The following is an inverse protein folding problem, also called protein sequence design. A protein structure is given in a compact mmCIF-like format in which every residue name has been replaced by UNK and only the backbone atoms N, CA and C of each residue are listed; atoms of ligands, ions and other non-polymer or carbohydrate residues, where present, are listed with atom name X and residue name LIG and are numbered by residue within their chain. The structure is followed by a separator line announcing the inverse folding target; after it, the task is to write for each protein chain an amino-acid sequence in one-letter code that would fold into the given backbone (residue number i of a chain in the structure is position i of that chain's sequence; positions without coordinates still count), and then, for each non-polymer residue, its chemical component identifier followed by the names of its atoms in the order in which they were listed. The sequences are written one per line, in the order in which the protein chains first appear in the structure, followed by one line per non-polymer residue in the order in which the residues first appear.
data_IF_015381349859
#
_entry.id   IF_015381349859
#
_cell.length_a   1.000
_cell.length_b   1.000
_cell.length_c   1.000
_cell.angle_alpha   90.00
_cell.angle_beta   90.00
_cell.angle_gamma   90.00
#
_symmetry.space_group_name_H-M   'P 1'
#
loop_
_entity.id
_entity.type
_entity.pdbx_description
1 polymer ?
#
# COMPACT_ATOMS: atom_id res chain seq x y z
N UNK A 1 -2.71 8.77 -8.96
CA UNK A 1 -1.36 8.46 -8.25
C UNK A 1 -1.13 7.05 -7.79
N UNK A 2 0.43 6.79 -7.84
CA UNK A 2 0.49 5.72 -7.56
C UNK A 2 1.53 5.95 -6.71
N UNK A 3 1.99 5.23 -5.46
CA UNK A 3 3.03 4.88 -4.34
C UNK A 3 3.49 3.87 -4.29
N UNK A 4 4.18 3.79 -3.48
CA UNK A 4 5.09 2.30 -3.15
C UNK A 4 5.96 2.33 -2.07
N UNK A 5 5.49 1.30 -1.05
CA UNK A 5 5.75 1.27 0.48
C UNK A 5 6.66 -0.24 0.21
N UNK A 6 8.72 0.18 0.42
CA UNK A 6 9.30 -1.13 0.25
C UNK A 6 9.99 -1.22 1.49
N UNK A 7 10.31 -2.68 1.73
CA UNK A 7 10.85 -2.73 3.13
C UNK A 7 11.13 -4.35 2.78
N UNK A 8 11.98 -5.18 3.51
CA UNK A 8 12.80 -6.43 3.66
C UNK A 8 11.24 -7.46 4.18
N UNK A 9 11.41 -8.14 4.41
CA UNK A 9 10.22 -9.45 4.10
C UNK A 9 9.84 -9.11 5.98
N UNK A 10 8.93 -8.96 6.34
CA UNK A 10 8.23 -8.91 7.94
C UNK A 10 8.82 -7.24 8.23
N UNK A 11 8.93 -6.47 7.81
CA UNK A 11 9.12 -5.31 8.34
C UNK A 11 7.74 -3.96 8.11
N UNK A 12 6.58 -4.85 8.52
CA UNK A 12 5.15 -4.20 8.58
C UNK A 12 4.81 -3.16 7.31
N UNK A 13 5.13 -3.47 5.85
CA UNK A 13 4.67 -2.74 4.77
C UNK A 13 3.63 -3.02 4.89
N UNK A 14 2.29 -3.70 4.98
CA UNK A 14 1.01 -4.11 5.35
C UNK A 14 0.30 -2.91 6.30
N UNK A 15 1.29 -2.79 7.23
CA UNK A 15 0.74 -1.28 8.63
C UNK A 15 0.59 -0.04 7.79
N UNK A 16 1.90 0.13 7.18
CA UNK A 16 1.68 1.46 6.58
C UNK A 16 0.63 1.34 5.43
N UNK A 17 0.40 0.39 4.33
CA UNK A 17 -0.47 0.56 3.37
C UNK A 17 -1.81 0.76 4.26
N UNK A 18 -2.29 -0.12 5.59
CA UNK A 18 -3.23 -0.04 5.98
C UNK A 18 -3.81 1.23 6.46
N UNK A 19 -2.70 1.63 6.57
CA UNK A 19 -2.92 3.77 7.76
C UNK A 19 -3.37 4.43 6.53
N UNK A 20 -2.50 4.30 4.62
CA UNK A 20 -3.26 4.73 3.72
C UNK A 20 -4.96 4.81 3.24
N UNK A 21 -4.90 3.25 3.58
CA UNK A 21 -5.99 2.70 3.63
C UNK A 21 -7.42 3.67 4.45
N UNK A 22 -6.71 3.83 5.39
CA UNK A 22 -7.63 4.40 6.71
C UNK A 22 -7.93 5.92 6.94
N UNK A 23 -6.43 6.44 6.12
CA UNK A 23 -6.90 7.50 5.73
C UNK A 23 -7.50 8.19 4.65
N UNK A 24 -7.72 7.35 3.65
CA UNK A 24 -8.74 7.61 2.35
C UNK A 24 -10.15 7.23 2.83
N UNK A 25 -10.04 6.35 3.80
CA UNK A 25 -11.51 5.77 4.81
C UNK A 25 -11.88 7.05 4.98
N UNK A 26 -11.55 7.74 5.97
CA UNK A 26 -11.36 8.82 6.43
C UNK A 26 -11.80 10.23 5.76
N UNK A 27 -11.44 10.25 4.66
CA UNK A 27 -12.39 11.19 4.04
C UNK A 27 -13.33 10.83 2.82
N UNK A 28 -13.73 9.61 3.29
CA UNK A 28 -15.22 9.12 3.12
C UNK A 28 -15.25 8.56 1.54
N UNK A 29 -13.74 7.90 0.72
CA UNK A 29 -13.64 6.99 -0.51
C UNK A 29 -13.83 5.52 -0.01
N UNK A 30 -13.98 4.80 -0.93
CA UNK A 30 -13.86 3.35 -0.73
C UNK A 30 -12.44 2.61 -1.23
N UNK A 31 -11.84 1.59 -0.47
CA UNK A 31 -10.94 1.35 -0.61
C UNK A 31 -11.04 0.11 -0.95
N UNK A 32 -10.26 -0.65 -2.21
CA UNK A 32 -10.27 -2.11 -2.56
C UNK A 32 -8.71 -1.96 -1.69
N UNK A 33 -8.47 -3.58 -0.86
CA UNK A 33 -7.34 -4.05 -0.42
C UNK A 33 -6.91 -5.10 -1.07
N UNK A 34 -6.37 -5.39 -2.20
CA UNK A 34 -5.36 -6.29 -2.89
C UNK A 34 -4.60 -7.20 -2.17
N UNK A 35 -4.91 -8.13 -1.70
CA UNK A 35 -4.03 -9.16 -0.68
C UNK A 35 -3.62 -10.28 -1.46
N UNK A 36 -2.36 -10.22 -1.72
CA UNK A 36 -1.43 -11.46 -2.99
C UNK A 36 -0.86 -11.84 -1.75
N UNK A 37 -0.87 -13.23 -1.88
CA UNK A 37 -0.20 -14.55 -0.96
C UNK A 37 -0.54 -14.51 0.68
N UNK A 38 -1.44 -13.73 1.06
CA UNK A 38 -1.84 -13.41 2.36
C UNK A 38 -3.16 -13.86 2.85
N UNK A 39 -3.95 -14.32 3.86
CA UNK A 39 -5.15 -14.44 4.10
C UNK A 39 -6.19 -13.20 4.69
N UNK A 40 -7.22 -13.36 4.13
CA UNK A 40 -8.23 -12.10 4.77
C UNK A 40 -7.85 -11.83 6.39
N UNK A 41 -7.53 -12.57 6.56
CA UNK A 41 -7.99 -12.42 8.21
C UNK A 41 -6.87 -11.66 9.01
N UNK A 42 -5.99 -12.03 8.17
CA UNK A 42 -4.88 -11.53 8.62
C UNK A 42 -4.66 -9.89 8.25
N UNK A 43 -5.33 -9.88 7.22
CA UNK A 43 -5.23 -7.98 6.13
C UNK A 43 -6.38 -7.49 7.07
N UNK A 44 -7.34 -8.41 7.79
CA UNK A 44 -7.99 -7.66 8.73
C UNK A 44 -7.69 -7.24 10.05
N UNK A 45 -6.77 -8.41 10.58
CA UNK A 45 -5.90 -7.73 11.86
C UNK A 45 -5.48 -6.63 12.08
N UNK A 46 -4.82 -6.41 10.64
CA UNK A 46 -4.05 -5.30 10.79
C UNK A 46 -4.95 -4.00 10.80
N UNK A 47 -6.14 -3.61 10.13
CA UNK A 47 -6.87 -3.02 9.89
C UNK A 47 -7.61 -2.79 11.54
N UNK A 48 -8.09 -3.89 12.10
CA UNK A 48 -8.54 -3.86 13.37
C UNK A 48 -7.56 -3.56 14.28
N UNK A 49 -5.83 -3.80 14.43
CA UNK A 49 -4.61 -3.25 15.62
C UNK A 49 -4.38 -1.74 15.01
N UNK A 50 -4.47 -1.45 13.98
CA UNK A 50 -3.90 0.20 13.88
C UNK A 50 -5.60 1.15 13.96
N UNK A 51 -6.78 0.54 13.70
CA UNK A 51 -7.60 1.50 14.44
C UNK A 51 -7.72 1.25 15.89
N UNK A 52 -8.11 0.13 16.63
CA UNK A 52 -7.34 -0.11 17.98
C UNK A 52 -6.44 1.50 18.31
N UNK A 53 -5.59 1.94 17.75
CA UNK A 53 -4.06 2.23 18.56
C UNK A 53 -4.75 3.33 17.88
N UNK A 54 -5.48 4.09 16.90
CA UNK A 54 -5.50 5.16 16.49
C UNK A 54 -6.83 6.29 17.41
N UNK A 55 -7.12 5.30 18.34
CA UNK A 55 -8.60 5.26 19.04
C UNK A 55 -8.30 5.12 20.30
N UNK A 56 -7.09 5.17 20.53
CA UNK A 56 -6.42 4.84 22.01
C UNK A 56 -7.42 4.13 22.70
N UNK A 57 -8.14 3.09 22.05
CA UNK A 57 -8.88 1.73 22.58
C UNK A 57 -10.29 2.00 22.66
N UNK A 58 -10.47 3.54 22.32
CA UNK A 58 -11.89 3.96 22.75
C UNK A 58 -12.70 3.55 21.29
N UNK A 59 -14.38 3.43 21.67
CA UNK A 59 -14.95 2.46 21.08
C UNK A 59 -15.78 4.02 20.15
N UNK A 60 -15.30 4.61 19.58
CA UNK A 60 -15.96 5.36 18.55
C UNK A 60 -16.81 4.74 17.69
N UNK A 61 -17.99 5.50 17.76
CA UNK A 61 -19.08 4.84 17.01
C UNK A 61 -19.47 4.63 15.71
N UNK A 62 -18.28 5.75 14.86
CA UNK A 62 -18.19 5.81 13.34
C UNK A 62 -17.38 4.81 13.07
N UNK A 63 -16.38 3.96 13.80
CA UNK A 63 -15.74 2.98 13.02
C UNK A 63 -16.42 1.72 12.40
N UNK A 64 -17.33 1.43 13.00
CA UNK A 64 -17.88 0.55 12.13
C UNK A 64 -18.50 1.23 11.00
N UNK A 65 -18.88 1.81 11.04
CA UNK A 65 -19.23 2.68 9.38
C UNK A 65 -17.97 3.17 8.72
N UNK A 66 -17.33 3.66 8.86
CA UNK A 66 -15.19 3.77 7.99
C UNK A 66 -15.20 2.14 7.92
N UNK A 67 -15.39 1.40 8.40
CA UNK A 67 -15.02 0.20 7.78
C UNK A 67 -15.90 -0.47 6.51
N UNK A 68 -17.19 0.40 6.09
CA UNK A 68 -18.04 -0.13 5.35
C UNK A 68 -17.48 0.13 3.88
N UNK A 69 -16.39 1.41 4.16
CA UNK A 69 -15.88 2.18 2.77
C UNK A 69 -14.42 0.95 2.48
N UNK A 70 -14.70 -0.09 3.21
CA UNK A 70 -13.28 -1.23 2.73
C UNK A 70 -14.23 -2.64 2.30
N UNK A 71 -13.42 -3.18 1.33
CA UNK A 71 -13.02 -4.20 0.66
C UNK A 71 -12.31 -4.90 0.69
N UNK A 72 -11.72 -6.16 1.03
CA UNK A 72 -10.51 -7.06 1.12
C UNK A 72 -10.81 -8.10 0.01
N UNK A 73 -9.91 -8.10 -1.14
CA UNK A 73 -9.69 -9.23 -1.96
C UNK A 73 -8.52 -9.91 -1.80
N UNK A 74 -8.67 -11.07 -1.65
CA UNK A 74 -7.46 -12.28 -1.59
C UNK A 74 -6.91 -13.00 -2.92
N UNK A 75 -5.62 -12.96 -3.43
CA UNK A 75 -4.96 -14.21 -4.54
C UNK A 75 -4.26 -14.84 -3.79
N UNK A 76 -3.69 -15.97 -4.24
CA UNK A 76 -2.74 -16.91 -4.36
C UNK A 76 -1.88 -16.09 -4.79
N UNK A 77 -0.47 -15.60 -4.66
CA UNK A 77 0.71 -15.30 -5.99
C UNK A 77 0.93 -15.61 -7.19
N UNK A 78 0.65 -17.16 -7.48
CA UNK A 78 0.83 -17.64 -8.66
C UNK A 78 -0.56 -17.47 -9.59
N UNK A 79 -1.38 -16.72 -9.14
CA UNK A 79 -2.94 -16.25 -9.51
C UNK A 79 -3.15 -15.33 -10.05
N UNK A 80 -2.37 -14.36 -9.66
CA UNK A 80 -2.61 -12.80 -9.61
C UNK A 80 -2.12 -12.57 -10.71
N UNK A 81 -3.04 -11.71 -11.67
CA UNK A 81 -2.67 -10.99 -12.85
C UNK A 81 -4.11 -9.54 -12.90
N UNK A 82 -3.13 -8.60 -13.75
CA UNK A 82 -4.07 -7.44 -13.87
C UNK A 82 -5.24 -7.65 -14.55
N UNK A 83 -5.33 -8.49 -15.38
CA UNK A 83 -6.52 -9.11 -15.67
C UNK A 83 -8.10 -9.55 -15.02
N UNK A 84 -6.95 -10.53 -14.52
CA UNK A 84 -8.08 -11.20 -13.31
C UNK A 84 -8.56 -10.58 -12.47
N UNK A 85 -7.57 -9.45 -11.57
CA UNK A 85 -8.16 -7.87 -11.06
C UNK A 85 -9.31 -7.39 -12.02
N UNK A 86 -8.76 -6.62 -13.08
CA UNK A 86 -9.74 -6.00 -13.64
C UNK A 86 -10.96 -6.84 -13.50
N UNK A 87 -11.60 -8.44 -14.10
CA UNK A 87 -12.26 -9.23 -14.58
C UNK A 87 -13.61 -8.43 -13.29
N UNK A 88 -12.69 -9.22 -11.98
CA UNK A 88 -13.25 -8.98 -10.22
C UNK A 88 -14.03 -7.79 -10.56
N UNK A 89 -13.36 -6.96 -10.52
CA UNK A 89 -13.73 -5.39 -10.13
C UNK A 89 -14.55 -5.35 -10.85
N UNK A 90 -14.81 -5.47 -12.51
CA UNK A 90 -15.70 -4.86 -13.03
C UNK A 90 -17.35 -5.81 -12.91
N UNK A 91 -17.07 -6.81 -12.43
CA UNK A 91 -18.45 -7.15 -12.12
C UNK A 91 -19.11 -6.35 -10.81
N UNK A 92 -18.15 -6.29 -9.85
CA UNK A 92 -18.67 -5.85 -8.53
C UNK A 92 -19.03 -4.13 -8.91
N UNK A 93 -18.32 -3.57 -9.75
CA UNK A 93 -19.00 -2.23 -10.38
C UNK A 93 -19.83 -2.72 -11.11
N UNK A 94 -20.58 -2.96 -11.97
CA UNK A 94 -21.44 -3.42 -13.10
C UNK A 94 -22.48 -3.64 -12.18
N UNK A 95 -22.38 -4.60 -10.98
CA UNK A 95 -23.24 -5.02 -9.94
C UNK A 95 -24.08 -3.77 -9.16
N UNK A 96 -23.04 -2.66 -9.21
CA UNK A 96 -23.31 -1.53 -8.33
C UNK A 96 -23.22 -1.90 -6.83
N UNK A 97 -22.08 -3.29 -6.55
CA UNK A 97 -21.71 -3.99 -5.54
C UNK A 97 -21.18 -2.79 -4.86
N UNK A 98 -19.77 -2.71 -5.71
CA UNK A 98 -18.85 -1.87 -5.11
C UNK A 98 -18.08 -0.75 -5.88
N UNK A 99 -17.82 0.04 -6.22
CA UNK A 99 -17.07 0.93 -6.58
C UNK A 99 -15.87 2.07 -5.94
N UNK A 100 -14.88 1.25 -5.99
CA UNK A 100 -13.78 2.07 -5.27
C UNK A 100 -13.22 3.17 -5.94
N UNK A 101 -11.99 4.11 -4.96
CA UNK A 101 -11.30 5.16 -5.20
C UNK A 101 -10.35 4.76 -4.99
N UNK A 102 -10.05 4.28 -4.37
CA UNK A 102 -8.61 3.89 -3.98
C UNK A 102 -8.00 2.50 -3.90
N UNK A 103 -7.18 1.94 -4.34
CA UNK A 103 -7.04 0.51 -4.59
C UNK A 103 -5.34 0.19 -3.53
N UNK A 104 -5.37 -0.69 -3.17
CA UNK A 104 -3.98 -1.31 -2.25
C UNK A 104 -3.79 -2.43 -2.95
N UNK A 105 -2.34 -2.75 -3.27
CA UNK A 105 -1.85 -4.22 -4.13
C UNK A 105 -0.66 -4.26 -3.20
N UNK A 106 -1.21 -4.83 -2.17
CA UNK A 106 -0.14 -5.82 -0.88
C UNK A 106 0.03 -7.14 -1.27
N UNK A 107 1.67 -7.51 -1.83
CA UNK A 107 1.98 -8.26 -2.44
C UNK A 107 2.20 -8.58 -3.88
N UNK A 108 2.50 -7.06 -4.37
CA UNK A 108 3.05 -6.95 -6.35
C UNK A 108 4.24 -7.87 -5.99
N UNK A 109 4.50 -8.84 -7.24
CA UNK A 109 5.56 -9.76 -7.84
C UNK A 109 6.72 -9.00 -8.69
N UNK A 110 7.14 -7.75 -7.96
CA UNK A 110 7.88 -7.00 -9.41
C UNK A 110 8.93 -7.32 -9.51
N UNK A 111 9.70 -8.73 -9.12
CA UNK A 111 10.79 -9.51 -9.65
C UNK A 111 9.84 -10.11 -10.93
N UNK A 112 9.32 -10.35 -11.33
CA UNK A 112 8.60 -11.60 -12.28
C UNK A 112 7.77 -10.62 -13.07
N UNK A 113 6.94 -9.43 -12.80
CA UNK A 113 6.80 -7.86 -13.85
C UNK A 113 7.26 -6.96 -14.31
N UNK A 114 6.90 -6.93 -15.78
CA UNK A 114 8.02 -5.73 -16.05
C UNK A 114 7.02 -4.28 -15.81
N UNK A 115 7.80 -3.45 -16.63
CA UNK A 115 7.39 -2.03 -16.50
C UNK A 115 6.06 -1.75 -17.37
N UNK A 116 6.07 -2.28 -18.55
CA UNK A 116 4.56 -2.67 -19.22
C UNK A 116 3.54 -2.72 -18.48
N UNK A 117 3.94 -3.94 -17.63
CA UNK A 117 2.59 -4.59 -16.76
C UNK A 117 2.05 -3.73 -15.95
N UNK A 118 3.43 -2.43 -15.27
CA UNK A 118 2.85 -1.55 -14.26
C UNK A 118 2.25 -0.45 -14.99
N UNK A 119 2.73 -0.09 -16.06
CA UNK A 119 2.12 1.08 -16.91
C UNK A 119 0.59 0.58 -17.55
N UNK A 120 -0.25 -0.52 -17.64
CA UNK A 120 -1.10 -1.21 -17.87
C UNK A 120 -2.42 -1.19 -16.97
N UNK A 121 -1.65 -1.13 -15.35
CA UNK A 121 -2.17 -0.59 -13.97
C UNK A 121 -2.63 0.34 -13.95
N UNK A 122 -1.40 1.31 -14.29
CA UNK A 122 -1.43 2.95 -14.33
C UNK A 122 -3.39 3.13 -15.33
N UNK A 123 -2.94 2.42 -16.44
CA UNK A 123 -4.10 2.86 -17.14
C UNK A 123 -5.37 2.35 -17.21
N UNK A 124 -5.27 1.29 -16.19
CA UNK A 124 -6.41 0.83 -15.78
C UNK A 124 -6.79 1.94 -14.56
N UNK A 125 -6.25 2.06 -13.72
CA UNK A 125 -6.28 2.88 -12.58
C UNK A 125 -7.20 4.37 -13.08
N UNK A 126 -7.02 5.00 -14.10
CA UNK A 126 -7.78 6.19 -15.08
C UNK A 126 -8.95 5.22 -15.43
N UNK A 127 -9.04 4.53 -16.52
CA UNK A 127 -9.93 3.56 -17.01
C UNK A 127 -11.27 3.60 -16.14
N UNK A 128 -10.74 3.20 -14.51
CA UNK A 128 -11.95 3.06 -13.51
C UNK A 128 -12.15 4.11 -12.50
N UNK A 129 -11.40 5.67 -13.01
CA UNK A 129 -10.96 6.87 -12.18
C UNK A 129 -11.33 6.24 -10.75
N UNK A 130 -9.80 5.65 -10.46
CA UNK A 130 -9.41 5.26 -9.16
C UNK A 130 -8.53 6.66 -9.19
N UNK A 131 -8.56 7.04 -7.98
CA UNK A 131 -7.86 8.80 -7.64
C UNK A 131 -6.14 7.83 -6.84
N UNK A 132 -5.94 6.81 -6.62
CA UNK A 132 -4.62 6.54 -5.96
C UNK A 132 -4.76 4.87 -5.94
N UNK A 133 -3.45 4.12 -6.63
CA UNK A 133 -3.08 3.01 -6.64
C UNK A 133 -1.64 2.99 -5.34
N UNK A 134 -1.89 2.31 -4.56
CA UNK A 134 -0.39 2.01 -3.14
C UNK A 134 -0.37 0.45 -3.81
N UNK A 135 1.45 0.07 -3.70
CA UNK A 135 1.87 -1.10 -4.05
C UNK A 135 2.87 -1.47 -2.49
N UNK A 136 2.56 -2.57 -2.11
CA UNK A 136 4.27 -3.18 -1.16
C UNK A 136 4.88 -3.64 -2.26
N UNK A 137 6.46 -3.83 -2.53
CA UNK A 137 7.65 -4.38 -2.98
C UNK A 137 8.43 -5.03 -1.56
N UNK A 138 8.72 -6.12 -1.88
CA UNK A 138 9.96 -6.40 -0.87
C UNK A 138 11.36 -6.30 -1.24
N UNK A 139 12.18 -5.38 -0.51
CA UNK A 139 13.68 -5.36 -0.87
C UNK A 139 14.48 -6.70 -0.47
N UNK A 140 15.50 -7.21 -1.18
CA UNK A 140 16.32 -8.00 -0.53
C UNK A 140 17.82 -7.64 0.18
N UNK A 141 18.13 -8.20 0.93
CA UNK A 141 19.73 -7.42 1.41
C UNK A 141 20.69 -7.78 0.32
N UNK A 142 20.95 -8.82 -0.25
CA UNK A 142 21.95 -9.14 -1.03
C UNK A 142 21.91 -8.15 -2.51
N UNK A 143 20.49 -8.07 -2.60
CA UNK A 143 20.15 -7.35 -4.03
C UNK A 143 21.07 -5.57 -3.71
N UNK A 144 22.29 -4.80 -4.06
CA UNK A 144 22.63 -3.70 -3.39
C UNK A 144 22.08 -2.49 -4.79
N UNK A 145 21.23 -3.26 -5.71
CA UNK A 145 21.19 -2.25 -6.94
C UNK A 145 19.92 -1.02 -5.99
N UNK A 146 20.07 -0.03 -6.65
CA UNK A 146 19.46 1.23 -6.11
C UNK A 146 19.27 2.23 -7.29
N UNK A 147 18.17 2.96 -7.54
CA UNK A 147 18.22 3.85 -8.66
C UNK A 147 18.81 5.31 -8.09
N UNK A 148 18.86 6.27 -8.58
CA UNK A 148 19.21 7.61 -8.54
C UNK A 148 18.46 8.03 -7.71
N UNK A 149 16.73 7.71 -7.08
CA UNK A 149 17.02 8.48 -6.08
C UNK A 149 16.29 7.30 -4.91
N UNK A 150 17.31 6.82 -5.08
CA UNK A 150 18.15 5.68 -3.95
C UNK A 150 16.60 4.74 -3.46
N UNK A 151 15.86 4.16 -4.88
CA UNK A 151 14.79 3.25 -4.74
C UNK A 151 15.39 1.76 -4.83
N UNK A 152 15.47 1.06 -3.74
CA UNK A 152 16.26 -0.41 -4.12
C UNK A 152 15.64 -1.22 -5.24
N UNK A 153 16.34 -2.47 -5.56
CA UNK A 153 15.67 -3.68 -6.69
C UNK A 153 14.38 -4.11 -5.50
N UNK A 154 13.43 -4.92 -5.89
CA UNK A 154 13.24 -5.19 -7.60
C UNK A 154 12.91 -3.61 -8.39
N UNK A 155 12.27 -2.33 -7.60
CA UNK A 155 11.73 -1.25 -8.35
C UNK A 155 12.51 -0.71 -8.85
N UNK A 156 13.93 -0.48 -9.06
CA UNK A 156 14.69 0.43 -8.56
C UNK A 156 15.04 0.78 -10.64
N UNK A 157 14.40 0.20 -11.11
CA UNK A 157 14.36 0.30 -12.85
C UNK A 157 12.96 0.93 -13.53
N UNK A 158 11.98 0.49 -12.57
CA UNK A 158 10.49 0.93 -12.68
C UNK A 158 10.25 2.36 -11.81
N UNK A 159 11.27 2.87 -11.03
CA UNK A 159 10.69 4.33 -9.86
C UNK A 159 10.03 4.86 -10.59
N UNK A 160 10.45 5.64 -11.65
CA UNK A 160 9.71 6.87 -12.19
C UNK A 160 8.22 6.52 -12.66
N UNK A 161 7.41 5.29 -12.46
CA UNK A 161 6.49 5.41 -12.08
C UNK A 161 5.74 5.99 -11.31
N UNK A 162 6.28 5.98 -10.16
CA UNK A 162 5.87 6.22 -8.81
C UNK A 162 5.92 7.91 -8.06
N UNK A 163 5.13 8.16 -8.30
CA UNK A 163 4.57 9.74 -7.59
C UNK A 163 5.62 9.95 -6.30
N UNK A 164 4.92 8.77 -5.39
CA UNK A 164 5.53 8.37 -4.06
C UNK A 164 5.93 6.80 -3.74
N UNK A 165 7.40 7.48 -2.89
CA UNK A 165 8.55 5.92 -2.55
C UNK A 165 8.80 6.12 -1.09
N UNK A 166 8.09 5.12 -0.66
CA UNK A 166 8.24 5.16 0.97
C UNK A 166 9.50 3.92 1.08
N UNK A 167 10.47 3.83 1.74
CA UNK A 167 10.98 2.46 2.35
C UNK A 167 11.38 2.82 3.73
N UNK A 168 11.25 1.65 4.27
CA UNK A 168 11.10 1.22 5.64
C UNK A 168 12.53 0.45 6.17
N UNK A 169 13.53 1.05 6.84
CA UNK A 169 14.43 1.27 7.19
C UNK A 169 14.66 0.18 8.63
N UNK A 170 14.64 -0.65 9.51
CA UNK A 170 15.77 -0.84 10.56
C UNK A 170 16.51 -0.36 10.86
N UNK A 171 16.93 0.60 12.02
CA UNK A 171 17.98 1.15 12.43
C UNK A 171 18.10 1.15 13.51
N UNK A 172 18.97 0.41 14.57
CA UNK A 172 18.96 -0.22 15.62
C UNK A 172 17.82 -0.94 16.07
N UNK A 173 16.85 -0.47 17.37
CA UNK A 173 15.50 -1.00 17.61
C UNK A 173 14.70 0.04 17.29
N UNK A 174 14.90 1.02 16.54
CA UNK A 174 13.65 2.15 15.83
C UNK A 174 13.96 1.24 14.19
N UNK A 175 12.64 1.50 13.95
CA UNK A 175 12.08 0.92 12.88
C UNK A 175 12.03 3.05 11.92
N UNK A 176 12.45 3.30 10.91
CA UNK A 176 12.68 4.72 10.29
C UNK A 176 11.81 4.68 8.55
N UNK A 177 10.90 5.33 8.52
CA UNK A 177 10.18 5.12 7.31
C UNK A 177 10.92 6.35 6.04
N UNK A 178 11.63 6.62 5.29
CA UNK A 178 12.23 7.44 4.58
C UNK A 178 11.56 7.82 3.28
N UNK A 179 11.43 8.82 3.27
CA UNK A 179 10.41 9.61 1.72
C UNK A 179 11.52 9.70 1.02
N UNK A 180 11.48 8.70 -0.20
CA UNK A 180 12.78 8.88 -1.32
C UNK A 180 12.29 9.64 -2.09
N UNK A 181 10.83 9.83 -2.70
CA UNK A 181 10.20 10.28 -3.81
C UNK A 181 8.88 10.84 -3.24
N UNK A 182 8.62 12.12 -3.45
CA UNK A 182 7.38 12.41 -3.34
C UNK A 182 7.27 13.55 -4.27
N UNK A 183 6.22 13.76 -4.91
CA UNK A 183 5.72 14.94 -6.04
C UNK A 183 5.25 15.48 -5.14
N UNK A 184 4.47 15.32 -4.37
CA UNK A 184 3.18 15.89 -4.02
C UNK A 184 2.78 15.89 -2.54
N UNK A 185 4.09 15.59 -1.79
CA UNK A 185 4.08 15.84 0.02
C UNK A 185 4.57 17.53 0.18
N UNK A 186 3.88 17.99 1.46
CA UNK A 186 4.78 19.25 1.99
C UNK A 186 6.25 18.76 2.74
N UNK A 187 6.40 17.39 2.70
CA UNK A 187 7.91 17.13 3.45
C UNK A 187 8.53 16.50 2.04
N UNK A 188 9.55 17.46 2.37
CA UNK A 188 11.28 17.25 1.26
C UNK A 188 11.41 15.59 1.06
N UNK A 189 11.83 15.53 -0.13
CA UNK A 189 12.63 14.47 -0.17
C UNK A 189 13.50 14.11 0.73
N UNK A 190 13.68 12.87 0.81
CA UNK A 190 15.27 12.83 2.10
C UNK A 190 14.63 12.66 3.63
N UNK A 191 13.36 13.09 3.93
CA UNK A 191 12.49 13.11 4.96
C UNK A 191 12.87 11.81 5.69
N UNK A 192 13.39 11.37 6.87
CA UNK A 192 13.52 10.06 7.67
C UNK A 192 12.12 10.29 8.64
N UNK A 193 10.94 9.64 9.12
CA UNK A 193 9.91 9.62 9.92
C UNK A 193 10.11 8.63 10.85
N UNK A 194 10.21 8.26 11.80
CA UNK A 194 10.20 7.27 13.35
C UNK A 194 9.09 6.56 13.38
N UNK A 195 8.97 5.40 12.96
CA UNK A 195 7.97 4.69 13.61
C UNK A 195 7.99 3.75 14.80
N UNK A 196 6.93 3.86 15.60
CA UNK A 196 7.17 2.87 16.54
C UNK A 196 7.52 1.65 16.05
N UNK A 197 8.22 0.70 16.15
CA UNK A 197 8.52 -0.82 16.18
C UNK A 197 7.58 -1.95 16.30
N UNK A 198 6.64 -1.44 17.18
CA UNK A 198 5.33 -2.93 17.68
C UNK A 198 3.73 -2.28 17.02
N UNK A 199 3.98 -0.76 16.58
CA UNK A 199 2.58 -0.66 16.05
C UNK A 199 2.52 0.36 14.71
N UNK A 200 3.84 0.03 14.55
CA UNK A 200 4.36 0.49 12.52
C UNK A 200 3.48 2.11 12.84
N UNK A 201 3.10 2.77 13.68
CA UNK A 201 2.34 4.15 13.29
C UNK A 201 4.01 5.21 13.65
N UNK A 202 3.39 6.04 12.75
CA UNK A 202 4.54 7.55 12.84
C UNK A 202 4.77 8.28 13.92
N UNK A 203 5.50 8.05 14.56
CA UNK A 203 5.90 8.45 15.85
C UNK A 203 5.96 10.29 15.56
N UNK A 204 4.97 11.29 15.38
CA UNK A 204 5.43 12.78 15.68
C UNK A 204 6.88 12.90 16.69
N UNK A 205 7.59 13.48 15.81
CA UNK A 205 8.79 14.30 16.79
C UNK A 205 8.71 15.33 16.98
#
# INVERSE_FOLDING_TARGET
MMGLVMARAGLGKTAILVQFALDCMLLGNKVLHVSIGEGVDKTRTWYDDILSLLTDGEKIESIPEIMKNRMIMTFKESSFSKALLEERLDDLVKQNIYKPECLIIDGYDFANNDKESLEELRTFMNERGLKMIWFSAVSHRDDTRVSLDGVPAPCHEVDGLFETVLLIKPVGDAMKLDILKCDSCKLDPGTTLMLDPSTMLIKKG
#
